data_IF_719570389149
#
_entry.id   IF_719570389149
#
_cell.length_a   1.000
_cell.length_b   1.000
_cell.length_c   1.000
_cell.angle_alpha   90.00
_cell.angle_beta   90.00
_cell.angle_gamma   90.00
#
_symmetry.space_group_name_H-M   'P 1'
#
loop_
_entity.id
_entity.type
_entity.pdbx_description
1 polymer ?
#
# COMPACT_ATOMS: atom_id res chain seq x y z
N UNK A 1 3.33 12.15 -7.59
CA UNK A 1 4.88 10.88 -7.13
C UNK A 1 4.60 10.23 -7.72
N UNK A 2 5.42 9.35 -8.13
CA UNK A 2 5.40 7.93 -9.24
C UNK A 2 4.89 7.37 -8.59
N UNK A 3 3.88 6.27 -9.30
CA UNK A 3 3.30 4.38 -8.23
C UNK A 3 4.04 4.35 -9.06
N UNK A 4 4.69 2.86 -8.41
CA UNK A 4 5.29 1.61 -9.33
C UNK A 4 4.42 0.35 -8.88
N UNK A 5 4.34 -0.36 -9.72
CA UNK A 5 4.25 -1.76 -9.58
C UNK A 5 4.50 -2.90 -9.95
N UNK A 6 4.62 -3.87 -8.54
CA UNK A 6 5.51 -4.70 -8.38
C UNK A 6 4.85 -6.00 -8.55
N UNK A 7 5.46 -7.08 -10.15
CA UNK A 7 4.75 -8.16 -9.81
C UNK A 7 5.15 -8.79 -8.85
N UNK A 8 4.62 -10.39 -7.77
CA UNK A 8 5.18 -10.71 -6.77
C UNK A 8 6.66 -11.40 -7.06
N UNK A 9 7.31 -11.78 -8.50
CA UNK A 9 8.24 -12.44 -8.80
C UNK A 9 9.18 -11.50 -9.22
N UNK A 10 8.90 -10.08 -9.27
CA UNK A 10 9.77 -9.05 -9.75
C UNK A 10 9.67 -8.02 -8.92
N UNK A 11 9.48 -7.61 -7.63
CA UNK A 11 9.47 -7.44 -6.47
C UNK A 11 11.08 -6.84 -6.04
N UNK A 12 11.51 -5.78 -6.13
CA UNK A 12 12.85 -5.17 -5.17
C UNK A 12 12.69 -5.86 -3.79
N UNK A 13 14.25 -6.62 -3.54
CA UNK A 13 14.05 -6.72 -2.11
C UNK A 13 13.72 -6.08 -1.30
N UNK A 14 14.05 -4.63 -1.18
CA UNK A 14 13.64 -3.98 -0.34
C UNK A 14 11.92 -3.81 0.01
N UNK A 15 11.32 -3.86 -0.84
CA UNK A 15 10.09 -3.85 -1.24
C UNK A 15 9.17 -4.95 -1.00
N UNK A 16 10.07 -6.15 -1.03
CA UNK A 16 9.16 -7.81 -0.47
C UNK A 16 9.32 -7.37 0.57
N UNK A 17 11.15 -7.41 1.56
CA UNK A 17 10.91 -7.05 2.88
C UNK A 17 9.47 -6.34 3.45
N UNK A 18 9.71 -5.63 3.10
CA UNK A 18 8.37 -4.34 3.34
C UNK A 18 7.00 -4.58 3.29
N UNK A 19 6.51 -5.76 2.39
CA UNK A 19 5.37 -6.35 2.16
C UNK A 19 5.21 -7.59 3.53
N UNK A 20 6.44 -8.41 2.99
CA UNK A 20 6.07 -9.68 4.23
C UNK A 20 5.52 -10.78 3.32
N UNK A 21 4.30 -11.09 3.62
CA UNK A 21 3.31 -11.95 3.51
C UNK A 21 2.21 -11.69 2.66
N UNK A 22 2.05 -9.90 3.38
CA UNK A 22 0.71 -9.24 3.07
C UNK A 22 0.84 -9.11 1.22
N UNK A 23 0.84 -10.42 0.18
CA UNK A 23 0.58 -10.23 -0.69
C UNK A 23 -0.66 -10.15 -1.62
N UNK A 24 -1.62 -9.49 -2.16
CA UNK A 24 -1.23 -7.95 -2.83
C UNK A 24 -1.32 -7.13 -1.57
N UNK A 25 -0.74 -6.22 -1.33
CA UNK A 25 -0.18 -5.04 -0.69
C UNK A 25 -0.08 -3.50 -1.41
N UNK A 26 -0.64 -2.75 -0.53
CA UNK A 26 -0.35 -1.15 -1.10
C UNK A 26 0.83 -0.45 0.20
N UNK A 27 2.26 -0.27 -0.11
CA UNK A 27 3.09 0.45 0.56
C UNK A 27 2.92 1.75 0.43
N UNK A 28 3.06 2.64 1.19
CA UNK A 28 3.88 4.04 1.37
C UNK A 28 5.29 3.94 1.26
N UNK A 29 6.44 4.89 0.53
CA UNK A 29 7.64 4.83 0.96
C UNK A 29 7.95 6.51 1.35
N UNK A 30 8.28 6.14 2.68
CA UNK A 30 8.39 7.29 3.28
C UNK A 30 9.89 7.42 3.83
N UNK A 31 10.77 7.97 3.51
CA UNK A 31 12.28 8.46 3.17
C UNK A 31 12.82 6.67 2.30
N UNK A 32 13.59 6.23 3.06
CA UNK A 32 14.33 4.90 3.11
C UNK A 32 13.08 3.90 3.59
N UNK A 33 12.01 4.27 3.92
CA UNK A 33 11.33 2.72 4.59
C UNK A 33 10.03 2.89 4.13
N UNK A 34 9.58 1.94 4.23
CA UNK A 34 8.27 1.55 3.78
C UNK A 34 6.71 1.02 4.71
N UNK A 35 5.75 1.65 4.53
CA UNK A 35 5.06 1.76 5.32
C UNK A 35 3.22 1.05 4.71
N UNK A 36 3.23 -0.58 5.27
CA UNK A 36 1.93 -1.00 5.43
C UNK A 36 0.46 -0.12 5.15
N UNK A 37 0.03 0.04 3.94
CA UNK A 37 -1.51 1.09 3.85
C UNK A 37 -2.63 -0.13 4.08
N UNK A 38 -1.93 -1.27 2.78
CA UNK A 38 -3.78 -1.76 3.07
C UNK A 38 -3.18 -3.67 2.28
N UNK A 39 -3.44 -4.54 3.16
CA UNK A 39 -2.82 -5.84 2.96
C UNK A 39 -3.95 -6.44 2.16
N UNK A 40 -3.89 -8.17 2.03
CA UNK A 40 -5.03 -8.59 1.09
C UNK A 40 -6.23 -8.39 1.66
N UNK A 41 -6.87 -8.40 2.78
CA UNK A 41 -8.25 -8.40 3.17
C UNK A 41 -8.48 -7.60 3.35
N UNK A 42 -7.99 -5.97 3.47
CA UNK A 42 -7.94 -4.76 3.17
C UNK A 42 -8.86 -4.52 1.27
N UNK A 43 -7.69 -4.87 0.73
CA UNK A 43 -8.12 -5.18 -0.60
C UNK A 43 -9.17 -5.90 -0.90
N UNK A 44 -9.51 -6.80 -0.73
CA UNK A 44 -10.59 -8.08 -0.67
C UNK A 44 -11.63 -7.05 -0.69
N UNK A 45 -11.88 -6.35 1.07
CA UNK A 45 -13.06 -5.61 1.16
C UNK A 45 -13.33 -4.34 0.14
N UNK A 46 -12.31 -3.61 -0.66
CA UNK A 46 -12.87 -2.68 -1.52
C UNK A 46 -13.85 -3.33 -2.99
N UNK A 47 -13.76 -4.53 -2.97
CA UNK A 47 -14.83 -5.53 -4.07
C UNK A 47 -14.18 -4.44 -5.43
N UNK A 48 -13.94 -3.98 -5.79
CA UNK A 48 -13.05 -3.39 -6.71
C UNK A 48 -13.84 -2.03 -7.08
N UNK A 49 -14.36 -1.52 -5.85
CA UNK A 49 -14.83 -0.28 -5.91
C UNK A 49 -13.70 1.22 -5.51
N UNK A 50 -13.61 2.10 -6.83
CA UNK A 50 -12.40 3.02 -6.08
C UNK A 50 -12.93 3.69 -5.09
N UNK A 51 -14.03 3.87 -4.65
CA UNK A 51 -14.41 4.92 -3.75
C UNK A 51 -13.62 4.51 -2.28
N UNK A 52 -13.96 2.99 -1.97
CA UNK A 52 -13.71 2.06 -1.02
C UNK A 52 -11.94 1.86 -0.80
N UNK A 53 -11.59 1.86 -1.87
CA UNK A 53 -9.73 1.87 -1.99
C UNK A 53 -9.62 3.35 -1.97
N UNK A 54 -10.12 4.51 -2.64
CA UNK A 54 -9.48 6.00 -1.65
C UNK A 54 -9.61 6.27 -0.05
N UNK A 55 -11.13 5.88 0.28
CA UNK A 55 -11.21 5.73 1.50
C UNK A 55 -10.16 5.18 2.52
N UNK A 56 -10.16 4.24 2.58
CA UNK A 56 -9.25 2.94 3.12
C UNK A 56 -7.60 3.30 2.86
N UNK A 57 -7.52 3.99 1.45
CA UNK A 57 -6.02 4.16 1.75
C UNK A 57 -5.39 5.81 2.38
N UNK A 58 -6.58 6.51 2.40
CA UNK A 58 -6.61 7.56 3.10
C UNK A 58 -6.89 7.51 4.86
N UNK A 59 -7.24 6.84 5.21
CA UNK A 59 -7.77 6.04 6.53
C UNK A 59 -6.00 5.57 6.93
N UNK A 60 -5.83 4.77 6.29
CA UNK A 60 -4.87 4.20 7.14
C UNK A 60 -3.42 5.39 6.50
N UNK A 61 -2.97 6.04 5.94
CA UNK A 61 -2.15 7.16 5.51
C UNK A 61 -2.51 7.85 6.93
N UNK A 62 -2.86 9.01 7.39
CA UNK A 62 -3.55 9.42 8.64
C UNK A 62 -3.47 8.69 9.78
N UNK A 63 -3.83 7.35 10.14
CA UNK A 63 -3.32 6.49 10.92
C UNK A 63 -1.54 6.25 11.62
N UNK A 64 -0.83 6.44 9.92
CA UNK A 64 0.38 6.61 10.37
C UNK A 64 0.52 8.30 10.48
N UNK A 65 0.08 9.10 10.42
CA UNK A 65 0.59 10.44 10.29
C UNK A 65 0.87 10.71 9.07
N UNK A 66 0.63 10.29 7.71
CA UNK A 66 0.80 10.29 6.53
C UNK A 66 0.02 11.25 5.54
N UNK A 67 0.35 12.46 5.10
CA UNK A 67 -0.71 13.04 3.68
C UNK A 67 -0.16 12.29 2.89
N UNK A 68 -1.12 11.58 1.69
CA UNK A 68 -1.34 11.90 0.74
C UNK A 68 -1.31 12.98 -0.18
N UNK A 69 -0.48 13.04 -1.05
CA UNK A 69 -1.06 13.99 -2.13
C UNK A 69 -2.13 14.20 -2.79
N UNK A 70 -2.57 15.39 -2.75
CA UNK A 70 -3.66 15.44 -3.72
C UNK A 70 -4.30 14.55 -5.43
#
# INVERSE_FOLDING_TARGET
MPIAYYHRDDVPDDVRRAAGEALPCVLARVGREYVLLLGPEALARCNGKVADFKGRLRHNANLHGLVLPA
#
